data_IF_689689097895
#
_entry.id   IF_689689097895
#
_cell.length_a   1.000
_cell.length_b   1.000
_cell.length_c   1.000
_cell.angle_alpha   90.00
_cell.angle_beta   90.00
_cell.angle_gamma   90.00
#
_symmetry.space_group_name_H-M   'P 1'
#
loop_
_entity.id
_entity.type
_entity.pdbx_description
1 polymer ?
#
# COMPACT_ATOMS: atom_id res chain seq x y z
N UNK A 1 21.50 -33.75 -52.30
CA UNK A 1 21.44 -32.59 -51.26
C UNK A 1 20.59 -32.44 -50.12
N UNK A 2 20.26 -33.75 -48.84
CA UNK A 2 19.53 -33.75 -48.08
C UNK A 2 19.86 -32.62 -47.15
N UNK A 3 18.73 -31.63 -46.99
CA UNK A 3 18.85 -30.66 -45.77
C UNK A 3 19.22 -31.03 -44.18
N UNK A 4 20.22 -31.01 -43.70
CA UNK A 4 20.00 -31.09 -42.36
C UNK A 4 18.41 -30.99 -41.34
N UNK A 5 18.03 -31.95 -40.90
CA UNK A 5 16.93 -31.78 -39.65
C UNK A 5 17.68 -31.03 -38.41
N UNK A 6 17.17 -29.62 -38.39
CA UNK A 6 17.32 -28.93 -37.43
C UNK A 6 16.24 -29.57 -35.96
N UNK A 7 17.47 -30.34 -34.89
CA UNK A 7 16.45 -30.49 -33.52
C UNK A 7 16.03 -29.15 -32.68
N UNK A 8 15.52 -28.45 -33.40
CA UNK A 8 14.97 -27.07 -32.36
C UNK A 8 14.39 -28.11 -30.75
N UNK A 9 15.14 -27.31 -29.97
CA UNK A 9 14.23 -28.07 -28.62
C UNK A 9 12.90 -27.79 -28.11
N UNK A 10 12.16 -28.51 -28.26
CA UNK A 10 10.77 -28.46 -27.43
C UNK A 10 10.85 -28.17 -25.90
N UNK A 11 10.96 -26.65 -25.98
CA UNK A 11 11.14 -26.19 -24.40
C UNK A 11 9.42 -26.49 -24.53
N UNK A 12 9.10 -27.58 -24.08
CA UNK A 12 7.56 -27.74 -23.12
C UNK A 12 7.36 -27.19 -21.90
N UNK A 13 7.01 -25.66 -21.53
CA UNK A 13 6.33 -25.10 -20.99
C UNK A 13 5.81 -26.48 -19.85
N UNK A 14 6.02 -26.58 -18.86
CA UNK A 14 5.68 -27.38 -17.78
C UNK A 14 4.50 -25.96 -17.14
N UNK A 15 2.91 -26.72 -17.43
CA UNK A 15 2.14 -25.45 -17.11
C UNK A 15 1.86 -26.26 -15.91
N UNK A 16 2.26 -26.65 -14.94
CA UNK A 16 1.47 -27.80 -14.20
C UNK A 16 1.56 -27.05 -12.65
N UNK A 17 2.64 -25.61 -12.44
CA UNK A 17 2.87 -24.97 -11.81
C UNK A 17 2.00 -23.75 -11.48
N UNK A 18 1.40 -22.96 -12.52
CA UNK A 18 0.93 -21.71 -12.78
C UNK A 18 -0.28 -21.17 -12.47
N UNK A 19 -1.14 -21.88 -11.67
CA UNK A 19 -2.47 -21.93 -11.10
C UNK A 19 -1.99 -21.84 -9.38
N UNK A 20 -1.40 -20.61 -9.33
CA UNK A 20 -1.48 -20.25 -8.33
C UNK A 20 -2.71 -20.16 -7.46
N UNK A 21 -2.91 -20.92 -6.35
CA UNK A 21 -4.15 -21.14 -5.67
C UNK A 21 -4.59 -20.05 -5.15
N UNK A 22 -5.71 -18.80 -5.26
CA UNK A 22 -5.49 -17.64 -4.49
C UNK A 22 -6.04 -17.95 -2.97
N UNK A 23 -5.29 -17.31 -2.39
CA UNK A 23 -4.69 -17.70 -1.29
C UNK A 23 -5.70 -16.38 0.18
N UNK A 24 -6.80 -16.30 -0.81
CA UNK A 24 -7.94 -15.45 -0.07
C UNK A 24 -9.03 -15.16 -1.13
N UNK A 25 -10.26 -14.77 -1.26
CA UNK A 25 -11.55 -14.57 -1.67
C UNK A 25 -12.15 -13.55 -0.97
N UNK A 26 -12.66 -12.44 -1.43
CA UNK A 26 -13.27 -11.50 -1.42
C UNK A 26 -12.37 -10.71 0.15
N UNK A 27 -11.07 -10.45 0.26
CA UNK A 27 -10.56 -9.60 1.19
C UNK A 27 -10.89 -8.36 1.86
N UNK A 28 -11.42 -8.37 2.78
CA UNK A 28 -11.34 -6.42 2.88
C UNK A 28 -10.85 -6.79 4.32
N UNK A 29 -10.81 -4.96 4.48
CA UNK A 29 -9.87 -4.44 5.98
C UNK A 29 -9.77 -3.25 5.66
N UNK A 30 -10.99 -2.76 7.10
CA UNK A 30 -11.29 -1.47 7.46
C UNK A 30 -10.99 -0.92 8.40
N UNK A 31 -11.05 -0.06 8.57
CA UNK A 31 -11.17 1.04 10.11
C UNK A 31 -12.54 1.18 10.59
N UNK A 32 -13.35 0.12 11.13
CA UNK A 32 -14.43 -0.17 11.99
C UNK A 32 -15.04 1.14 13.05
N UNK A 33 -13.88 1.51 13.66
CA UNK A 33 -14.04 2.81 14.63
C UNK A 33 -12.38 3.43 15.01
N UNK A 34 -12.30 4.75 15.73
CA UNK A 34 -10.97 5.30 15.79
C UNK A 34 -10.22 4.21 16.69
N UNK A 35 -10.62 2.78 17.29
CA UNK A 35 -9.52 2.03 18.11
C UNK A 35 -9.81 0.75 17.55
N UNK A 36 -10.42 0.67 16.57
CA UNK A 36 -11.24 -1.04 16.02
C UNK A 36 -10.48 -1.04 14.57
N UNK A 37 -10.62 -2.41 13.89
CA UNK A 37 -10.38 -2.58 12.44
C UNK A 37 -10.69 -3.62 12.06
N UNK A 38 -11.89 -4.22 11.24
CA UNK A 38 -12.25 -5.31 10.89
C UNK A 38 -11.37 -5.82 9.74
N UNK A 39 -11.46 -7.15 10.11
CA UNK A 39 -11.10 -8.01 8.44
C UNK A 39 -11.97 -9.05 8.17
N UNK A 40 -12.62 -9.24 7.27
CA UNK A 40 -13.55 -9.98 6.72
C UNK A 40 -12.83 -10.36 4.94
N UNK A 41 -13.28 -11.85 5.27
CA UNK A 41 -12.96 -12.96 3.64
C UNK A 41 -14.11 -13.87 3.38
N UNK A 42 -14.40 -14.27 2.25
CA UNK A 42 -14.83 -15.40 2.18
C UNK A 42 -14.40 -16.84 2.23
N UNK A 43 -12.85 -16.56 2.08
CA UNK A 43 -11.92 -17.69 3.34
C UNK A 43 -10.73 -16.85 2.79
N UNK A 44 -9.65 -17.70 3.94
CA UNK A 44 -8.80 -17.26 4.11
C UNK A 44 -7.32 -18.82 4.03
N UNK A 45 -6.21 -18.88 3.52
CA UNK A 45 -5.50 -19.90 3.47
C UNK A 45 -4.51 -18.99 4.66
N UNK A 46 -4.36 -19.92 5.73
CA UNK A 46 -3.00 -19.41 6.51
C UNK A 46 -1.91 -20.64 6.48
N UNK A 47 -0.45 -20.07 6.75
CA UNK A 47 0.67 -21.04 6.63
C UNK A 47 1.35 -21.30 7.82
N UNK A 48 1.88 -22.02 8.37
CA UNK A 48 2.47 -22.72 9.14
C UNK A 48 4.40 -22.48 8.37
N UNK A 49 5.32 -21.76 9.06
CA UNK A 49 6.32 -21.66 8.11
C UNK A 49 7.48 -22.48 8.74
N UNK A 50 6.65 -23.09 9.84
CA UNK A 50 7.66 -23.68 10.74
C UNK A 50 7.34 -25.41 10.27
N UNK A 51 6.44 -25.99 10.13
CA UNK A 51 5.69 -27.05 10.36
C UNK A 51 5.43 -27.25 8.65
N UNK A 52 5.78 -26.11 7.74
CA UNK A 52 4.75 -26.15 6.04
C UNK A 52 3.13 -26.87 6.19
N UNK A 53 2.65 -26.65 6.98
CA UNK A 53 1.48 -26.87 7.37
C UNK A 53 0.33 -25.86 6.40
N UNK A 54 -0.98 -26.04 5.93
CA UNK A 54 -1.72 -24.87 5.29
C UNK A 54 -3.20 -25.33 6.00
N UNK A 55 -3.63 -24.52 6.15
CA UNK A 55 -5.21 -24.60 6.56
C UNK A 55 -6.28 -23.72 5.69
N UNK A 56 -7.14 -24.21 5.30
CA UNK A 56 -8.24 -23.04 4.94
C UNK A 56 -9.31 -22.55 6.13
N UNK A 57 -9.50 -21.26 6.35
CA UNK A 57 -10.47 -20.84 7.19
C UNK A 57 -11.74 -20.08 6.31
N UNK A 58 -12.40 -20.88 6.47
CA UNK A 58 -14.14 -20.26 6.13
C UNK A 58 -14.62 -19.04 6.40
N UNK A 59 -15.22 -18.01 5.81
CA UNK A 59 -16.07 -17.19 6.98
C UNK A 59 -15.32 -16.48 7.36
N UNK A 60 -14.36 -15.26 7.31
CA UNK A 60 -13.11 -14.93 8.15
C UNK A 60 -13.93 -13.68 8.45
N UNK A 61 -14.24 -13.38 9.98
CA UNK A 61 -14.92 -12.33 10.17
C UNK A 61 -14.14 -11.48 11.83
N UNK A 62 -13.09 -10.63 11.63
CA UNK A 62 -12.61 -10.97 12.68
C UNK A 62 -12.04 -8.94 12.82
N UNK A 63 -12.11 -8.47 14.24
CA UNK A 63 -12.05 -7.26 14.43
C UNK A 63 -10.60 -7.28 15.85
N UNK A 64 -9.67 -6.42 15.38
CA UNK A 64 -8.62 -6.27 16.26
C UNK A 64 -9.29 -5.09 16.90
N UNK A 65 -8.82 -5.23 17.97
CA UNK A 65 -8.94 -3.75 19.00
C UNK A 65 -7.41 -3.39 19.46
N UNK A 66 -6.99 -2.21 19.61
CA UNK A 66 -6.22 -1.63 19.95
C UNK A 66 -6.03 -1.43 21.92
N UNK A 67 -6.77 -1.78 22.30
CA UNK A 67 -7.08 -2.31 24.00
C UNK A 67 -6.48 -3.45 24.01
N UNK A 68 -6.55 -4.43 23.47
CA UNK A 68 -6.15 -5.59 23.32
C UNK A 68 -4.70 -5.67 23.20
N UNK A 69 -4.03 -6.95 23.77
CA UNK A 69 -2.64 -7.47 23.64
C UNK A 69 -2.74 -9.06 23.21
N UNK A 70 -2.30 -9.43 22.29
CA UNK A 70 -1.90 -10.76 21.47
C UNK A 70 -3.30 -11.12 20.76
N UNK A 71 -3.67 -12.23 20.77
CA UNK A 71 -5.30 -12.80 20.17
C UNK A 71 -6.16 -11.32 19.93
N UNK A 72 -6.54 -11.16 18.80
CA UNK A 72 -7.37 -9.86 18.45
C UNK A 72 -6.95 -8.09 19.11
N UNK A 73 -5.78 -8.35 19.12
CA UNK A 73 -5.12 -6.87 19.42
C UNK A 73 -3.67 -7.07 19.00
N UNK A 74 -2.87 -6.43 19.69
CA UNK A 74 -1.28 -5.34 19.56
C UNK A 74 -0.29 -6.93 19.73
N UNK A 75 0.48 -7.62 18.30
CA UNK A 75 1.39 -8.49 18.62
C UNK A 75 1.81 -8.01 19.99
N UNK A 76 2.90 -7.40 20.27
CA UNK A 76 4.12 -6.80 21.47
C UNK A 76 3.73 -5.53 21.35
N UNK A 77 4.26 -5.43 23.27
CA UNK A 77 4.39 -3.80 23.50
C UNK A 77 3.40 -3.03 23.28
N UNK A 78 3.38 -1.35 22.88
CA UNK A 78 2.30 -0.94 23.12
C UNK A 78 1.88 -0.12 21.51
N UNK A 79 1.20 0.58 20.99
CA UNK A 79 0.98 1.16 19.64
C UNK A 79 1.81 2.40 19.88
N UNK A 80 2.91 2.78 19.08
CA UNK A 80 3.27 4.34 18.05
C UNK A 80 2.45 4.69 17.66
N UNK A 81 2.37 6.14 17.83
CA UNK A 81 1.74 7.01 16.77
C UNK A 81 2.66 7.35 15.52
N UNK A 82 1.96 7.69 14.72
CA UNK A 82 2.58 8.04 13.19
C UNK A 82 3.54 6.85 12.54
N UNK A 83 2.69 5.58 12.48
CA UNK A 83 3.33 3.78 12.68
C UNK A 83 2.66 2.72 11.77
N UNK A 84 2.92 2.42 10.71
CA UNK A 84 2.29 1.26 10.17
C UNK A 84 2.46 -0.27 10.87
N UNK A 85 1.31 -0.79 11.17
CA UNK A 85 1.02 -2.01 11.71
C UNK A 85 0.30 -3.00 10.15
N UNK A 86 1.15 -4.24 10.66
CA UNK A 86 0.53 -5.52 9.34
C UNK A 86 -0.28 -6.23 10.05
N UNK A 87 -1.48 -5.93 9.54
CA UNK A 87 -2.85 -6.83 9.80
C UNK A 87 -2.59 -8.08 9.56
N UNK A 88 -2.41 -9.08 10.53
CA UNK A 88 -2.14 -10.66 10.09
C UNK A 88 -3.53 -11.16 10.92
N UNK A 89 -4.05 -12.45 10.00
CA UNK A 89 -4.58 -13.06 10.39
C UNK A 89 -4.02 -14.61 10.81
N UNK A 90 -4.64 -14.94 12.32
CA UNK A 90 -3.26 -15.99 13.10
C UNK A 90 -4.66 -16.95 12.85
N UNK A 91 -4.24 -18.80 13.54
CA UNK A 91 -4.84 -19.55 13.33
C UNK A 91 -4.12 -20.69 14.09
N UNK A 92 -5.05 -21.73 14.48
CA UNK A 92 -4.26 -23.12 14.94
C UNK A 92 -5.39 -24.45 14.10
N UNK A 93 -4.52 -25.00 14.38
CA UNK A 93 -5.13 -25.95 13.64
C UNK A 93 -6.62 -26.92 13.92
N UNK A 94 -7.17 -26.58 15.31
CA UNK A 94 -8.26 -26.66 15.37
C UNK A 94 -9.30 -26.02 15.08
N UNK A 95 -9.13 -25.03 14.02
CA UNK A 95 -9.84 -23.83 13.56
C UNK A 95 -10.14 -22.60 13.96
N UNK A 96 -9.71 -22.44 15.26
CA UNK A 96 -9.49 -21.22 16.10
C UNK A 96 -8.79 -20.46 15.39
N UNK A 97 -9.48 -19.00 14.81
CA UNK A 97 -8.53 -17.55 14.58
C UNK A 97 -8.85 -16.60 15.41
N UNK A 98 -7.79 -15.90 14.97
CA UNK A 98 -7.62 -14.31 15.58
C UNK A 98 -6.96 -13.37 14.50
N UNK A 99 -7.55 -11.78 14.73
CA UNK A 99 -6.29 -10.67 14.06
C UNK A 99 -5.21 -10.95 14.55
N UNK A 100 -4.33 -9.69 14.04
CA UNK A 100 -3.04 -9.34 15.23
C UNK A 100 -2.36 -8.61 14.17
N UNK A 101 -2.54 -7.47 15.31
CA UNK A 101 -1.35 -6.09 14.70
C UNK A 101 -0.04 -6.66 14.75
N UNK A 102 0.54 -6.33 13.90
CA UNK A 102 2.29 -6.60 14.64
C UNK A 102 3.42 -4.91 13.45
N UNK A 103 4.56 -4.60 14.37
CA UNK A 103 5.35 -4.12 13.51
C UNK A 103 6.05 -4.35 12.73
N UNK A 104 5.75 -6.15 12.21
CA UNK A 104 6.87 -6.86 11.78
C UNK A 104 5.36 -7.52 10.23
N UNK A 105 5.76 -6.96 8.99
CA UNK A 105 5.65 -7.50 8.31
C UNK A 105 5.91 -8.92 7.29
N UNK A 106 6.80 -9.41 7.82
CA UNK A 106 7.40 -10.76 7.57
C UNK A 106 7.42 -11.57 8.74
N UNK A 107 7.35 -11.39 10.01
CA UNK A 107 7.43 -12.33 11.12
C UNK A 107 7.19 -11.74 12.30
N UNK A 108 5.07 -11.83 12.41
CA UNK A 108 5.01 -11.65 14.09
C UNK A 108 5.19 -12.49 15.10
N UNK A 109 5.16 -11.75 16.05
CA UNK A 109 5.02 -12.97 17.48
C UNK A 109 3.79 -13.43 17.68
N UNK A 110 4.03 -14.59 17.06
CA UNK A 110 2.33 -15.26 17.11
C UNK A 110 2.28 -15.44 19.08
N UNK A 111 0.82 -15.59 19.32
CA UNK A 111 0.24 -15.52 20.35
C UNK A 111 0.50 -17.23 20.85
N UNK A 112 0.42 -17.66 22.35
CA UNK A 112 0.72 -19.26 22.40
C UNK A 112 -0.64 -19.85 21.91
N UNK A 113 0.10 -21.31 21.37
CA UNK A 113 -1.21 -22.06 20.84
C UNK A 113 -1.52 -21.62 19.38
N UNK A 114 -1.03 -20.86 19.04
CA UNK A 114 -1.53 -20.06 17.30
C UNK A 114 -0.30 -20.69 16.55
N UNK A 115 -0.38 -21.50 15.47
CA UNK A 115 0.66 -21.52 14.89
C UNK A 115 1.02 -21.44 12.94
N UNK A 116 -0.72 -21.01 12.87
CA UNK A 116 -0.87 -20.54 11.13
C UNK A 116 -0.87 -19.01 11.11
N UNK A 117 -0.65 -18.22 10.04
CA UNK A 117 -0.88 -17.02 9.86
C UNK A 117 -0.80 -16.37 8.34
N UNK A 118 -1.62 -15.59 7.89
CA UNK A 118 -1.85 -14.61 6.94
C UNK A 118 -1.12 -13.52 6.85
N UNK A 119 -0.55 -12.71 6.28
CA UNK A 119 -0.23 -11.00 6.30
C UNK A 119 -1.70 -10.76 5.30
N UNK A 120 -2.62 -9.67 5.83
CA UNK A 120 -3.93 -9.15 5.31
C UNK A 120 -3.91 -8.10 4.96
N UNK A 121 -2.88 -7.14 5.15
CA UNK A 121 -3.35 -5.63 5.38
C UNK A 121 -2.15 -4.97 5.83
N UNK A 122 -2.67 -3.94 5.82
CA UNK A 122 -1.57 -2.50 6.74
C UNK A 122 -2.76 -1.57 7.42
N UNK A 123 -2.28 -1.42 8.67
CA UNK A 123 -3.33 -0.40 9.32
C UNK A 123 -2.37 1.03 9.65
N UNK A 124 -2.70 2.32 9.98
CA UNK A 124 -1.89 3.17 10.17
C UNK A 124 -2.30 3.73 11.63
N UNK A 125 -1.52 3.89 12.26
CA UNK A 125 -1.17 4.23 13.98
C UNK A 125 -1.40 5.76 13.66
N UNK A 126 -2.20 6.88 13.62
CA UNK A 126 -2.17 8.05 13.83
C UNK A 126 -1.56 8.80 15.36
N UNK A 127 -2.28 8.54 16.44
CA UNK A 127 -2.02 9.27 17.67
C UNK A 127 -2.23 7.68 18.96
N UNK A 128 -1.55 8.20 19.83
CA UNK A 128 -1.80 7.31 21.31
C UNK A 128 -2.37 7.15 21.99
N UNK A 129 -3.21 8.78 22.63
CA UNK A 129 -3.60 9.48 23.18
C UNK A 129 -4.67 10.06 22.61
N UNK A 130 -5.87 9.73 22.45
CA UNK A 130 -5.99 7.58 22.68
C UNK A 130 -5.51 7.59 21.45
N UNK A 131 -5.47 6.29 21.55
CA UNK A 131 -4.72 5.83 19.93
C UNK A 131 -6.20 6.03 18.76
N UNK A 132 -6.14 6.11 17.82
CA UNK A 132 -6.67 6.32 16.43
C UNK A 132 -6.01 6.07 15.20
N UNK A 133 -6.53 5.05 14.94
CA UNK A 133 -6.50 4.48 13.47
C UNK A 133 -6.67 5.35 12.31
N UNK A 134 -6.21 5.55 11.12
CA UNK A 134 -6.48 6.28 10.18
C UNK A 134 -7.48 5.23 9.55
N UNK A 135 -8.59 6.65 8.61
CA UNK A 135 -9.76 6.31 7.62
C UNK A 135 -9.19 5.42 6.46
N UNK A 136 -9.34 4.04 6.09
CA UNK A 136 -9.61 3.05 5.26
C UNK A 136 -9.92 2.48 4.66
N UNK A 137 -9.93 1.87 3.70
CA UNK A 137 -11.02 0.90 3.24
C UNK A 137 -9.79 -0.30 1.90
N UNK A 138 -9.37 -1.36 2.46
CA UNK A 138 -8.75 -2.08 1.50
C UNK A 138 -9.63 -3.17 0.89
N UNK A 139 -10.22 -3.40 -0.39
CA UNK A 139 -10.29 -4.90 -1.48
C UNK A 139 -9.13 -5.40 -1.98
N UNK A 140 -9.06 -6.64 -1.51
CA UNK A 140 -8.29 -7.62 -1.87
C UNK A 140 -6.70 -7.04 -1.41
N UNK A 141 -5.90 -6.70 -2.90
CA UNK A 141 -4.27 -6.15 -2.38
C UNK A 141 -4.93 -4.16 -2.72
N UNK A 142 -5.39 -3.92 -2.97
CA UNK A 142 -5.69 -2.40 -3.31
C UNK A 142 -5.95 -1.78 -1.76
N UNK A 143 -5.36 -0.81 -1.25
CA UNK A 143 -5.85 0.13 -0.16
C UNK A 143 -6.22 1.55 -0.59
N UNK A 144 -7.46 1.93 -0.24
CA UNK A 144 -7.43 3.43 -0.46
C UNK A 144 -7.53 3.97 0.96
N UNK A 145 -6.91 5.15 1.22
CA UNK A 145 -6.73 6.04 2.52
C UNK A 145 -7.16 7.39 2.34
N UNK A 146 -7.58 7.71 3.34
CA UNK A 146 -7.86 9.30 3.22
C UNK A 146 -6.81 9.90 2.79
N UNK A 147 -7.11 10.81 2.34
CA UNK A 147 -5.59 11.69 1.75
C UNK A 147 -4.52 12.34 2.56
N UNK A 148 -3.22 12.23 2.24
CA UNK A 148 -2.09 12.69 3.10
C UNK A 148 -1.49 12.81 2.06
N UNK A 149 -1.08 14.43 2.52
CA UNK A 149 -0.41 15.14 1.93
C UNK A 149 1.40 14.73 2.45
N UNK A 150 2.14 14.56 1.03
CA UNK A 150 3.98 13.77 1.46
C UNK A 150 4.07 15.30 0.60
N UNK A 151 4.23 16.19 0.06
CA UNK A 151 4.22 17.53 -0.88
C UNK A 151 3.86 18.31 -0.57
N UNK A 152 4.47 19.99 -0.06
CA UNK A 152 3.78 21.22 -0.16
C UNK A 152 4.67 22.46 -0.81
N UNK A 153 5.52 21.88 -1.29
CA UNK A 153 6.85 22.80 -1.66
C UNK A 153 7.44 22.36 -3.12
N UNK A 154 7.93 23.48 -3.82
CA UNK A 154 8.21 23.71 -5.37
C UNK A 154 9.45 23.39 -5.23
N UNK A 155 10.54 22.50 -6.24
CA UNK A 155 11.41 22.82 -6.47
C UNK A 155 11.77 22.53 -8.44
N UNK A 156 13.20 23.09 -8.46
CA UNK A 156 12.98 23.02 -10.38
C UNK A 156 14.05 21.54 -10.11
N UNK A 157 14.92 21.53 -9.03
CA UNK A 157 15.67 20.19 -9.11
C UNK A 157 14.80 18.56 -8.42
N UNK A 158 15.39 17.96 -9.01
CA UNK A 158 14.20 16.53 -8.86
C UNK A 158 14.50 16.52 -7.55
N UNK A 159 14.14 15.99 -6.67
CA UNK A 159 14.28 15.72 -5.10
C UNK A 159 13.55 14.68 -4.70
N UNK A 160 13.85 13.99 -3.60
CA UNK A 160 12.83 12.84 -3.24
C UNK A 160 12.33 13.19 -2.46
N UNK A 161 10.36 12.53 -2.00
CA UNK A 161 10.21 12.31 -1.38
C UNK A 161 9.70 11.31 -0.45
N UNK A 162 9.76 11.49 1.12
CA UNK A 162 9.61 10.08 1.66
C UNK A 162 7.81 10.23 1.83
N UNK A 163 7.02 9.27 1.67
CA UNK A 163 6.33 9.10 1.82
C UNK A 163 5.47 7.39 2.39
N UNK A 164 6.18 7.32 3.68
CA UNK A 164 5.84 6.77 4.92
C UNK A 164 4.95 7.10 6.21
N UNK A 165 4.47 8.13 5.30
CA UNK A 165 3.29 8.55 6.57
C UNK A 165 2.09 7.96 5.70
N UNK A 166 2.11 8.04 4.47
CA UNK A 166 1.10 7.13 3.77
C UNK A 166 1.21 6.01 2.58
N UNK A 167 2.05 5.26 3.31
CA UNK A 167 2.05 3.61 2.50
C UNK A 167 3.11 3.28 3.57
N UNK A 168 3.05 1.81 3.62
CA UNK A 168 3.88 1.04 4.92
C UNK A 168 5.04 0.58 3.57
N UNK A 169 6.09 0.00 4.12
CA UNK A 169 7.29 -0.77 3.44
C UNK A 169 7.07 -1.44 2.66
N UNK A 170 5.90 -2.61 2.51
CA UNK A 170 5.44 -3.16 1.36
C UNK A 170 4.66 -2.77 0.00
N UNK A 171 4.60 -1.71 0.13
CA UNK A 171 3.80 -1.02 -0.72
C UNK A 171 4.90 -1.16 -1.98
N UNK A 172 3.81 -1.70 -3.07
CA UNK A 172 4.21 -2.05 -4.73
C UNK A 172 3.94 -0.63 -5.25
N UNK A 173 2.79 -0.37 -5.29
CA UNK A 173 2.61 0.99 -6.67
C UNK A 173 1.76 1.92 -4.98
N UNK A 174 2.47 3.15 -5.57
CA UNK A 174 1.27 4.38 -4.70
C UNK A 174 0.39 5.06 -5.71
N UNK A 175 -0.44 5.69 -5.30
CA UNK A 175 -1.43 6.26 -5.84
C UNK A 175 -2.30 7.45 -5.34
N UNK A 176 -2.48 8.48 -6.09
CA UNK A 176 -2.96 10.12 -5.60
C UNK A 176 -2.78 11.13 -6.45
N UNK A 177 -3.10 11.97 -6.08
CA UNK A 177 -3.32 13.59 -6.56
C UNK A 177 -1.72 14.44 -7.00
N UNK A 178 -1.78 14.87 -8.05
CA UNK A 178 -0.67 16.09 -8.47
C UNK A 178 -1.33 17.54 -8.44
N UNK A 179 -0.98 18.46 -7.48
CA UNK A 179 -1.37 19.74 -7.63
C UNK A 179 -0.46 20.91 -7.86
N UNK A 180 -0.81 21.77 -8.71
CA UNK A 180 0.18 23.14 -9.64
C UNK A 180 -0.88 23.92 -9.89
N UNK A 181 0.03 24.92 -9.03
CA UNK A 181 -0.92 26.39 -9.11
C UNK A 181 0.13 27.24 -9.89
N UNK A 182 0.18 28.18 -10.50
CA UNK A 182 0.73 29.30 -11.19
C UNK A 182 0.11 30.54 -11.17
N UNK A 183 0.40 31.72 -10.73
CA UNK A 183 -0.28 32.90 -10.81
C UNK A 183 -0.06 33.60 -12.40
N UNK A 184 0.47 33.01 -12.96
CA UNK A 184 0.79 33.28 -14.45
C UNK A 184 2.18 32.25 -15.20
N UNK A 185 1.24 31.84 -16.73
CA UNK A 185 2.47 31.05 -17.42
C UNK A 185 2.31 29.57 -17.69
N UNK A 186 2.80 28.85 -17.34
CA UNK A 186 3.11 27.23 -18.25
C UNK A 186 3.43 26.50 -16.53
N UNK A 187 3.12 25.87 -15.99
CA UNK A 187 2.75 24.80 -14.75
C UNK A 187 3.52 23.29 -15.10
N UNK A 188 4.80 22.65 -14.89
CA UNK A 188 4.77 21.38 -14.92
C UNK A 188 5.14 20.68 -13.95
N UNK A 189 4.18 19.78 -12.95
CA UNK A 189 4.42 19.27 -11.76
C UNK A 189 5.14 17.80 -12.84
N UNK A 190 5.66 17.10 -12.22
CA UNK A 190 6.20 16.12 -12.16
C UNK A 190 6.73 14.97 -11.00
N UNK A 191 6.07 13.54 -11.23
CA UNK A 191 6.30 12.93 -10.02
C UNK A 191 7.27 11.57 -10.62
N UNK A 192 7.94 10.82 -10.45
CA UNK A 192 8.13 9.83 -10.64
C UNK A 192 9.14 8.36 -9.93
N UNK A 193 8.89 7.14 -10.28
CA UNK A 193 9.47 6.10 -9.40
C UNK A 193 10.88 5.87 -8.80
N UNK A 194 11.84 6.66 -9.71
CA UNK A 194 13.03 7.35 -9.85
C UNK A 194 13.69 8.44 -9.91
N UNK A 195 15.37 8.81 -9.36
CA UNK A 195 15.72 9.58 -9.57
C UNK A 195 15.60 10.40 -10.76
N UNK A 196 16.01 9.59 -11.95
CA UNK A 196 16.02 9.90 -13.44
C UNK A 196 14.94 10.13 -14.01
N UNK A 197 13.55 10.63 -12.92
CA UNK A 197 12.57 10.80 -13.75
C UNK A 197 11.58 9.97 -14.98
N UNK A 198 12.59 8.32 -14.74
CA UNK A 198 12.48 7.79 -16.40
C UNK A 198 11.10 6.73 -15.82
N UNK A 199 11.00 6.30 -14.87
CA UNK A 199 10.18 4.92 -14.64
C UNK A 199 8.91 5.86 -13.79
N UNK A 200 8.17 5.28 -13.63
CA UNK A 200 6.32 5.33 -13.39
C UNK A 200 6.26 6.94 -13.32
N UNK A 201 6.61 7.59 -14.70
CA UNK A 201 6.14 8.80 -14.40
C UNK A 201 4.91 9.42 -15.08
N UNK A 202 4.40 10.24 -13.46
CA UNK A 202 3.12 10.84 -14.10
C UNK A 202 3.72 12.51 -14.13
N UNK A 203 3.15 13.24 -15.17
CA UNK A 203 3.13 14.93 -15.03
C UNK A 203 1.70 15.32 -15.37
N UNK A 204 1.62 16.30 -14.62
CA UNK A 204 0.86 17.86 -14.58
C UNK A 204 1.27 18.86 -16.19
N UNK A 205 0.91 18.84 -16.49
CA UNK A 205 1.28 20.11 -17.90
C UNK A 205 -0.32 20.78 -17.90
N UNK A 206 0.27 21.81 -17.22
CA UNK A 206 -0.84 23.24 -17.59
C UNK A 206 -0.55 24.45 -18.26
N UNK A 207 -1.32 24.86 -19.26
CA UNK A 207 -0.71 25.82 -20.06
C UNK A 207 -1.93 27.05 -19.46
N UNK A 208 -1.86 28.32 -18.69
CA UNK A 208 -2.98 29.10 -18.68
C UNK A 208 -2.70 29.84 -19.61
N UNK A 209 -4.14 29.71 -20.37
CA UNK A 209 -4.40 30.79 -21.18
C UNK A 209 -3.94 32.53 -20.72
N UNK A 210 -3.24 33.41 -21.40
CA UNK A 210 -3.08 34.70 -21.18
C UNK A 210 -3.70 35.00 -20.95
N UNK A 211 -4.62 36.02 -20.23
CA UNK A 211 -5.94 36.95 -20.12
C UNK A 211 -6.89 36.78 -19.07
N UNK A 212 -6.52 35.88 -18.09
CA UNK A 212 -7.22 35.88 -17.16
C UNK A 212 -6.90 36.55 -15.84
N UNK A 213 -6.79 37.94 -15.63
CA UNK A 213 -6.22 38.84 -14.51
C UNK A 213 -6.94 38.32 -13.23
N UNK A 214 -6.52 37.52 -13.16
CA UNK A 214 -7.44 37.48 -11.66
C UNK A 214 -6.55 36.63 -10.61
N UNK A 215 -5.85 37.39 -9.60
CA UNK A 215 -5.17 37.31 -8.68
C UNK A 215 -5.26 36.22 -7.74
N UNK A 216 -5.84 34.78 -8.35
CA UNK A 216 -5.89 33.46 -7.72
C UNK A 216 -6.15 32.70 -8.52
N UNK A 217 -4.71 32.47 -8.31
CA UNK A 217 -3.73 31.68 -9.44
C UNK A 217 -4.54 30.17 -9.93
N UNK A 218 -5.26 29.63 -10.91
CA UNK A 218 -6.16 28.47 -11.60
C UNK A 218 -4.88 27.37 -10.88
N UNK A 219 -5.77 26.61 -9.98
CA UNK A 219 -5.25 24.91 -9.47
C UNK A 219 -5.74 23.80 -10.47
N UNK A 220 -4.82 23.24 -10.91
CA UNK A 220 -4.69 22.27 -11.78
C UNK A 220 -4.40 21.18 -11.23
N UNK A 221 -4.94 19.83 -11.10
CA UNK A 221 -5.14 18.81 -10.80
C UNK A 221 -4.96 17.41 -11.29
N UNK A 222 -3.82 16.32 -11.23
CA UNK A 222 -4.36 15.18 -11.64
C UNK A 222 -4.25 13.89 -11.18
N UNK A 223 -4.82 12.87 -11.18
CA UNK A 223 -4.69 11.58 -11.32
C UNK A 223 -3.36 11.28 -11.51
N UNK A 224 -2.34 9.95 -10.08
CA UNK A 224 -1.52 9.49 -10.80
C UNK A 224 -1.26 7.67 -9.83
N UNK A 225 -1.05 7.04 -11.05
CA UNK A 225 -0.85 5.93 -9.96
C UNK A 225 0.59 4.92 -10.47
N UNK A 226 2.15 4.80 -9.75
CA UNK A 226 3.42 4.64 -10.16
C UNK A 226 3.70 3.41 -9.32
N UNK A 227 4.94 2.17 -9.77
CA UNK A 227 4.96 1.60 -8.77
C UNK A 227 6.11 2.08 -7.73
N UNK A 228 6.19 1.69 -6.80
CA UNK A 228 7.47 1.85 -6.05
C UNK A 228 8.54 1.20 -5.70
N UNK A 229 9.70 2.01 -6.05
CA UNK A 229 10.73 0.64 -6.80
C UNK A 229 11.75 1.34 -5.63
N UNK A 230 11.90 2.16 -4.89
CA UNK A 230 12.84 2.63 -3.60
C UNK A 230 11.93 2.72 -2.12
N UNK A 231 12.11 1.69 -1.38
CA UNK A 231 10.81 1.73 -0.12
C UNK A 231 10.66 3.06 0.48
N UNK A 232 9.34 3.08 0.08
CA UNK A 232 8.75 4.55 0.56
C UNK A 232 9.23 5.42 0.33
N UNK A 233 10.19 5.81 -0.68
CA UNK A 233 10.29 7.17 -1.66
C UNK A 233 9.82 7.17 -3.47
N UNK A 234 9.43 8.35 -3.44
CA UNK A 234 9.34 8.72 -5.08
C UNK A 234 9.61 10.03 -4.86
N UNK A 235 10.00 10.52 -6.58
CA UNK A 235 10.89 11.69 -7.03
C UNK A 235 10.01 12.61 -7.41
N UNK A 236 10.29 13.72 -7.09
CA UNK A 236 9.44 15.03 -7.94
C UNK A 236 10.02 16.16 -9.16
N UNK A 237 9.68 16.73 -9.71
CA UNK A 237 10.20 17.91 -10.18
C UNK A 237 9.20 19.22 -10.41
N UNK A 238 9.33 20.51 -10.22
CA UNK A 238 8.58 21.09 -11.09
C UNK A 238 8.90 22.48 -12.00
N UNK A 239 8.18 22.79 -12.68
CA UNK A 239 8.67 23.99 -13.64
C UNK A 239 7.21 25.38 -13.41
N UNK A 240 7.85 26.20 -13.03
CA UNK A 240 7.03 27.38 -12.88
C UNK A 240 6.16 27.08 -12.03
N UNK A 241 6.16 26.54 -10.22
CA UNK A 241 5.00 26.60 -10.32
C UNK A 241 5.25 27.48 -8.93
N UNK A 242 4.47 27.85 -8.54
CA UNK A 242 3.77 28.90 -6.96
C UNK A 242 3.63 28.00 -6.07
N UNK A 243 2.78 27.13 -6.44
CA UNK A 243 2.67 26.17 -5.19
C UNK A 243 2.66 24.23 -6.11
N UNK A 244 2.93 23.63 -5.07
CA UNK A 244 2.89 22.09 -5.37
C UNK A 244 2.28 21.61 -4.46
N UNK A 245 1.67 20.30 -4.46
CA UNK A 245 1.11 19.80 -3.91
C UNK A 245 1.01 18.26 -4.57
N UNK A 246 1.54 16.98 -3.53
CA UNK A 246 1.04 15.68 -4.13
C UNK A 246 0.75 15.00 -2.73
N UNK A 247 -0.07 14.26 -3.00
CA UNK A 247 -1.12 13.93 -2.02
C UNK A 247 -1.11 12.40 -2.54
N UNK A 248 -1.11 11.27 -1.26
CA UNK A 248 -1.04 10.10 -1.66
C UNK A 248 -2.60 9.89 -0.91
N UNK A 249 -3.34 8.96 -1.55
CA UNK A 249 -4.20 8.47 -1.36
C UNK A 249 -5.14 6.79 -1.56
N UNK A 250 -3.91 6.08 -2.08
CA UNK A 250 -3.97 5.12 -2.24
C UNK A 250 -2.68 4.39 -2.35
N UNK A 251 -3.01 2.56 -2.01
CA UNK A 251 -1.47 1.96 -1.87
C UNK A 251 -1.66 0.41 -2.68
N UNK A 252 -0.95 0.01 -3.32
CA UNK A 252 -1.08 -1.87 -3.46
C UNK A 252 -0.06 -2.66 -2.54
N UNK A 253 -0.39 -3.39 -2.16
CA UNK A 253 1.02 -4.65 -1.15
C UNK A 253 0.68 -5.85 -2.07
N UNK A 254 1.77 -6.75 -1.91
CA UNK A 254 1.48 -8.18 -2.50
C UNK A 254 1.05 -8.96 -1.37
N UNK A 255 -0.22 -9.67 -0.94
CA UNK A 255 -0.64 -10.64 -0.47
C UNK A 255 -0.25 -12.10 -0.64
#
# INVERSE_FOLDING_TARGET
LTSPAVNQPIITWDTSSIIGIPTFDTLTSSRASTTTVDINATYLILFDNVNFTTQKYDTVNLTINSATSGANGLDTGVYAATTYYANWVIGKTDGTEAGLHSLSFSAPTIPAGFTLKKLVGATFCVSISPVVFKNYQQVDNWIAIAETAVLNTSSPTSGAIDISSAVPTIAKIAGGWLDGRIGGGNVTVTVASDVGTTLGVSRLKSTNVIGHGSAVGTQHTIAFIMPITLSQTIHYSTVNADFVAVDITSFYINL
#
